data_IF_253664718038
#
_entry.id   IF_253664718038
#
_cell.length_a   1.000
_cell.length_b   1.000
_cell.length_c   1.000
_cell.angle_alpha   90.00
_cell.angle_beta   90.00
_cell.angle_gamma   90.00
#
_symmetry.space_group_name_H-M   'P 1'
#
loop_
_entity.id
_entity.type
_entity.pdbx_description
1 polymer ?
#
# COMPACT_ATOMS: atom_id res chain seq x y z
N UNK A 1 46.82 7.24 38.98
CA UNK A 1 45.52 8.27 39.36
C UNK A 1 45.13 8.96 37.91
N UNK A 2 46.30 9.64 37.30
CA UNK A 2 46.35 10.60 36.22
C UNK A 2 45.55 9.82 34.99
N UNK A 3 45.83 8.81 34.73
CA UNK A 3 46.03 7.90 32.98
C UNK A 3 44.39 7.39 32.88
N UNK A 4 43.91 7.05 33.93
CA UNK A 4 43.01 6.54 34.69
C UNK A 4 41.34 7.72 34.55
N UNK A 5 41.62 9.00 35.05
CA UNK A 5 40.87 9.70 34.65
C UNK A 5 40.69 10.33 32.73
N UNK A 6 41.67 10.40 32.30
CA UNK A 6 41.68 10.27 30.74
C UNK A 6 41.30 9.85 29.55
N UNK A 7 40.66 8.43 30.30
CA UNK A 7 40.65 7.38 29.44
C UNK A 7 38.43 7.58 29.83
N UNK A 8 37.81 7.75 31.02
CA UNK A 8 36.40 8.53 31.39
C UNK A 8 36.16 9.11 30.39
N UNK A 9 37.06 10.58 30.25
CA UNK A 9 36.78 11.77 29.53
C UNK A 9 36.46 11.43 28.34
N UNK A 10 37.64 10.33 27.31
CA UNK A 10 36.99 10.34 25.81
C UNK A 10 35.77 9.18 26.05
N UNK A 11 35.20 8.34 26.44
CA UNK A 11 34.21 8.12 26.28
C UNK A 11 32.98 8.65 26.47
N UNK A 12 32.65 10.41 26.88
CA UNK A 12 32.36 11.24 27.12
C UNK A 12 31.71 11.84 25.39
N UNK A 13 32.31 11.25 24.25
CA UNK A 13 31.85 12.26 23.19
C UNK A 13 31.35 11.71 22.19
N UNK A 14 30.70 10.68 22.77
CA UNK A 14 30.32 9.48 21.65
C UNK A 14 28.57 9.56 21.17
N UNK A 15 27.47 10.52 22.46
CA UNK A 15 26.36 10.81 21.92
C UNK A 15 25.49 12.05 21.27
N UNK A 16 26.13 11.89 19.92
CA UNK A 16 25.67 13.05 19.17
C UNK A 16 24.48 12.44 18.73
N UNK A 17 22.72 12.70 19.68
CA UNK A 17 21.67 12.92 18.64
C UNK A 17 21.60 13.30 17.47
N UNK A 18 21.43 12.39 16.27
CA UNK A 18 21.30 13.05 14.94
C UNK A 18 19.58 13.72 15.31
N UNK A 19 19.64 15.23 15.19
CA UNK A 19 18.17 15.59 15.50
C UNK A 19 17.56 15.45 14.14
N UNK A 20 16.40 14.32 14.48
CA UNK A 20 15.51 13.94 13.22
C UNK A 20 14.79 15.38 13.13
N UNK A 21 15.04 15.96 11.82
CA UNK A 21 14.25 17.10 11.05
C UNK A 21 13.11 17.05 11.05
N UNK A 22 12.18 17.51 11.34
CA UNK A 22 10.65 17.76 11.06
C UNK A 22 10.92 18.75 9.50
N UNK A 23 10.18 18.11 9.07
CA UNK A 23 10.16 18.40 7.19
C UNK A 23 8.14 18.70 7.11
N UNK A 24 7.58 18.26 7.94
CA UNK A 24 5.97 18.51 8.24
C UNK A 24 5.01 18.02 8.98
N UNK A 25 4.05 18.61 9.46
CA UNK A 25 3.15 18.63 10.16
C UNK A 25 1.53 18.68 9.83
N UNK A 26 1.07 17.22 9.83
CA UNK A 26 -0.21 16.70 9.50
C UNK A 26 -1.15 16.39 10.10
N UNK A 27 -2.06 17.63 10.74
CA UNK A 27 -2.60 17.29 12.05
C UNK A 27 -1.51 17.09 13.16
N UNK A 28 -2.08 16.47 14.05
CA UNK A 28 -0.84 15.71 15.17
C UNK A 28 0.40 14.85 14.58
N UNK A 29 0.30 14.54 13.53
CA UNK A 29 1.27 13.53 12.65
C UNK A 29 2.41 14.30 12.26
N UNK A 30 4.26 13.55 12.71
CA UNK A 30 5.30 14.45 12.44
C UNK A 30 5.76 14.11 10.99
N UNK A 31 6.03 14.27 9.71
CA UNK A 31 6.71 13.65 8.62
C UNK A 31 8.09 14.02 9.22
N UNK A 32 9.24 13.43 9.03
CA UNK A 32 10.62 13.51 9.29
C UNK A 32 11.23 13.23 8.47
N UNK A 33 12.37 14.16 8.12
CA UNK A 33 13.60 13.36 7.41
C UNK A 33 14.05 12.54 7.22
N UNK A 34 14.25 11.12 8.28
CA UNK A 34 14.54 9.91 8.48
C UNK A 34 13.70 8.71 8.22
N UNK A 35 12.43 9.25 7.94
CA UNK A 35 11.40 8.44 7.50
C UNK A 35 11.18 8.33 6.17
N UNK A 36 11.89 9.84 4.96
CA UNK A 36 11.46 9.48 4.12
C UNK A 36 13.52 10.05 3.46
N UNK A 37 14.09 9.49 4.06
CA UNK A 37 15.80 9.91 3.58
C UNK A 37 16.08 9.06 2.46
N UNK A 38 15.69 7.63 2.24
CA UNK A 38 16.28 7.06 1.68
C UNK A 38 15.11 7.56 -0.20
N UNK A 39 14.17 7.70 0.47
CA UNK A 39 13.37 8.51 -0.91
C UNK A 39 13.97 9.47 -1.41
N UNK A 40 14.13 10.22 -0.71
CA UNK A 40 14.70 11.81 -0.98
C UNK A 40 16.59 11.75 -1.49
N UNK A 41 17.31 10.71 -1.20
CA UNK A 41 18.72 10.33 -1.48
C UNK A 41 18.19 9.47 -2.67
N UNK A 42 17.46 8.76 -3.38
CA UNK A 42 17.14 8.45 -4.76
C UNK A 42 16.94 9.35 -5.77
N UNK A 43 16.32 10.50 -4.90
CA UNK A 43 15.65 11.73 -6.07
C UNK A 43 16.82 12.43 -6.18
N UNK A 44 16.83 12.88 -8.05
CA UNK A 44 17.98 13.72 -8.34
C UNK A 44 17.89 14.83 -8.53
N UNK A 45 16.38 15.72 -8.41
CA UNK A 45 16.13 17.03 -8.58
C UNK A 45 15.15 17.26 -7.21
N UNK A 46 15.02 18.71 -6.85
CA UNK A 46 13.88 19.33 -5.89
C UNK A 46 13.09 19.11 -6.13
N UNK A 47 12.25 19.02 -7.26
CA UNK A 47 10.58 19.21 -7.71
C UNK A 47 10.38 17.14 -7.54
N UNK A 48 11.64 16.66 -7.55
CA UNK A 48 11.55 15.35 -7.10
C UNK A 48 10.98 15.19 -5.69
N UNK A 49 11.80 15.87 -5.25
CA UNK A 49 12.00 15.75 -3.62
C UNK A 49 10.62 16.22 -3.31
N UNK A 50 10.18 17.45 -3.38
CA UNK A 50 8.74 18.43 -3.16
C UNK A 50 7.42 17.16 -3.38
N UNK A 51 7.63 16.44 -4.76
CA UNK A 51 6.70 15.11 -5.10
C UNK A 51 6.30 14.08 -3.98
N UNK A 52 7.90 13.74 -3.14
CA UNK A 52 8.19 12.48 -2.19
C UNK A 52 7.34 13.06 -1.17
N UNK A 53 7.97 14.49 -0.88
CA UNK A 53 6.93 14.87 0.62
C UNK A 53 5.40 15.21 0.15
N UNK A 54 4.69 15.65 -0.68
CA UNK A 54 3.26 15.93 -0.67
C UNK A 54 2.89 14.43 -1.38
N UNK A 55 3.44 13.58 -1.65
CA UNK A 55 3.11 12.32 -1.60
C UNK A 55 2.67 11.67 -0.05
N UNK A 56 3.45 11.83 0.66
CA UNK A 56 3.83 11.70 2.13
C UNK A 56 2.96 11.87 2.95
N UNK A 57 2.47 13.43 2.63
CA UNK A 57 1.75 14.27 3.45
C UNK A 57 0.28 13.45 3.18
N UNK A 58 -0.11 13.33 2.02
CA UNK A 58 -1.10 12.33 1.38
C UNK A 58 -1.86 11.09 1.53
N UNK A 59 -0.44 10.03 1.84
CA UNK A 59 -0.06 8.94 2.33
C UNK A 59 -1.01 9.21 3.98
N UNK A 60 -0.23 10.27 4.76
CA UNK A 60 -0.36 10.42 6.26
C UNK A 60 -1.86 10.84 7.03
N UNK A 61 -2.56 12.05 5.48
CA UNK A 61 -3.80 12.09 5.93
C UNK A 61 -5.03 11.28 5.20
N UNK A 62 -4.58 10.32 4.35
CA UNK A 62 -5.53 9.13 4.18
C UNK A 62 -5.42 7.86 5.63
N UNK A 63 -3.86 7.96 6.13
CA UNK A 63 -4.31 7.16 7.39
C UNK A 63 -5.09 7.65 8.28
N UNK A 64 -4.55 9.02 8.68
CA UNK A 64 -5.66 9.66 9.87
C UNK A 64 -7.45 9.16 9.36
N UNK A 65 -7.47 9.23 8.65
CA UNK A 65 -9.33 8.77 7.99
C UNK A 65 -8.74 7.46 8.57
N UNK A 66 -7.91 6.70 8.06
CA UNK A 66 -8.30 5.33 8.11
C UNK A 66 -8.77 4.74 9.77
N UNK A 67 -7.86 5.32 10.46
CA UNK A 67 -7.74 5.35 12.11
C UNK A 67 -9.38 5.69 12.59
N UNK A 68 -9.69 7.13 12.21
CA UNK A 68 -11.11 7.24 12.41
C UNK A 68 -12.03 7.07 12.18
N UNK A 69 -11.91 6.03 11.22
CA UNK A 69 -13.42 5.32 10.57
C UNK A 69 -12.94 3.74 11.54
N UNK A 70 -11.98 2.91 11.52
CA UNK A 70 -11.48 1.75 11.94
C UNK A 70 -11.59 0.93 10.79
N UNK A 71 -10.77 1.51 9.72
CA UNK A 71 -10.67 0.57 8.36
C UNK A 71 -9.52 0.07 8.31
N UNK A 72 -8.41 -0.08 9.44
CA UNK A 72 -7.76 -1.17 9.25
C UNK A 72 -7.79 -2.56 9.22
N UNK A 73 -6.47 -2.95 8.19
CA UNK A 73 -7.05 -4.59 7.45
C UNK A 73 -6.61 -5.21 8.78
N UNK A 74 -7.41 -6.78 8.66
CA UNK A 74 -7.30 -7.12 9.57
C UNK A 74 -5.57 -8.75 9.62
N UNK A 75 -5.54 -9.05 10.56
CA UNK A 75 -3.77 -9.62 10.49
C UNK A 75 -4.29 -10.92 9.75
N UNK A 76 -5.54 -11.44 9.13
CA UNK A 76 -5.85 -12.40 8.53
C UNK A 76 -5.48 -11.80 6.98
N UNK A 77 -5.74 -10.38 6.81
CA UNK A 77 -5.83 -9.66 5.65
C UNK A 77 -4.38 -9.70 5.07
N UNK A 78 -3.38 -9.30 6.10
CA UNK A 78 -2.12 -9.49 5.84
C UNK A 78 -1.25 -10.19 5.61
N UNK A 79 -1.65 -11.08 6.63
CA UNK A 79 -1.57 -12.55 6.37
C UNK A 79 -1.09 -13.11 5.07
N UNK A 80 -2.76 -13.13 4.47
CA UNK A 80 -2.93 -13.54 3.16
C UNK A 80 -2.07 -12.99 1.99
N UNK A 81 -1.86 -11.67 2.37
CA UNK A 81 -0.73 -11.18 1.24
C UNK A 81 0.69 -11.41 1.36
N UNK A 82 0.77 -11.65 2.74
CA UNK A 82 2.16 -12.32 2.55
C UNK A 82 2.49 -13.58 1.81
N UNK A 83 1.67 -14.57 2.32
CA UNK A 83 1.49 -15.97 2.08
C UNK A 83 1.87 -15.57 0.23
N UNK A 84 0.70 -14.84 -0.53
CA UNK A 84 0.95 -14.56 -1.58
C UNK A 84 2.08 -14.33 -2.41
N UNK A 85 2.95 -13.38 -1.48
CA UNK A 85 4.17 -12.68 -1.99
C UNK A 85 5.30 -13.70 -1.66
N UNK A 86 5.18 -14.29 -0.89
CA UNK A 86 6.09 -15.73 -0.61
C UNK A 86 5.75 -16.74 -1.54
N UNK A 87 4.72 -17.35 -2.59
CA UNK A 87 4.54 -18.33 -3.15
C UNK A 87 5.02 -17.60 -4.67
N UNK A 88 4.17 -16.64 -4.87
CA UNK A 88 4.78 -15.71 -6.40
C UNK A 88 6.80 -15.84 -6.21
N UNK A 89 7.37 -15.39 -5.02
CA UNK A 89 8.40 -15.61 -5.05
C UNK A 89 8.92 -16.90 -5.12
N UNK A 90 7.99 -17.81 -4.92
CA UNK A 90 9.34 -19.60 -4.81
C UNK A 90 10.15 -19.65 -3.40
N UNK A 91 9.72 -18.60 -2.46
CA UNK A 91 10.75 -18.64 -0.92
C UNK A 91 9.17 -19.08 0.29
N UNK A 92 9.51 -19.96 1.11
CA UNK A 92 8.81 -20.10 2.23
C UNK A 92 8.52 -19.25 2.94
N UNK A 93 7.33 -18.76 3.85
CA UNK A 93 6.89 -18.18 4.67
C UNK A 93 8.28 -17.74 5.76
N UNK A 94 9.02 -18.63 6.16
CA UNK A 94 9.68 -18.35 7.43
C UNK A 94 11.28 -17.92 7.00
N UNK A 95 11.63 -18.16 5.20
CA UNK A 95 12.61 -17.36 4.31
C UNK A 95 12.12 -15.91 4.61
N UNK A 96 11.05 -15.67 3.81
CA UNK A 96 10.43 -14.51 3.98
C UNK A 96 10.46 -13.47 5.32
N UNK A 97 10.14 -13.93 6.63
CA UNK A 97 10.22 -13.49 7.92
C UNK A 97 11.72 -13.24 8.44
N UNK A 98 12.48 -14.01 7.41
CA UNK A 98 14.13 -13.95 7.93
C UNK A 98 15.25 -12.70 7.28
N UNK A 99 14.44 -11.90 6.26
CA UNK A 99 14.54 -10.99 5.75
C UNK A 99 15.07 -9.53 6.61
N UNK A 100 15.92 -8.89 6.80
CA UNK A 100 15.83 -7.74 7.22
C UNK A 100 14.75 -6.78 7.44
N UNK A 101 14.38 -6.42 6.13
CA UNK A 101 13.39 -5.45 5.78
C UNK A 101 11.84 -5.86 6.00
N UNK A 102 11.66 -7.41 6.38
CA UNK A 102 10.65 -7.91 6.98
C UNK A 102 9.49 -7.13 7.81
N UNK A 103 10.36 -6.54 8.19
CA UNK A 103 9.20 -5.34 9.44
C UNK A 103 8.41 -4.21 8.59
N UNK A 104 9.48 -3.51 7.98
CA UNK A 104 9.27 -2.86 6.88
C UNK A 104 8.31 -2.81 5.79
N UNK A 105 7.99 -3.82 5.44
CA UNK A 105 7.33 -4.82 4.16
C UNK A 105 6.02 -4.86 5.18
N UNK A 106 5.60 -5.89 6.02
CA UNK A 106 4.27 -5.62 6.81
C UNK A 106 3.74 -4.37 7.30
N UNK A 107 4.74 -3.45 7.85
CA UNK A 107 4.30 -2.00 7.46
C UNK A 107 3.55 -1.44 6.07
N UNK A 108 4.36 -1.16 5.14
CA UNK A 108 3.75 -0.83 3.37
C UNK A 108 2.93 -1.92 2.93
N UNK A 109 2.36 -3.05 3.28
CA UNK A 109 1.58 -3.96 2.86
C UNK A 109 0.03 -3.17 4.29
N UNK A 110 0.22 -2.94 5.32
CA UNK A 110 -0.82 -2.46 6.15
C UNK A 110 -1.08 -1.37 5.70
N UNK A 111 -0.07 -0.12 5.56
CA UNK A 111 -0.35 1.14 4.84
C UNK A 111 -1.53 0.75 3.40
N UNK A 112 -1.10 -0.44 2.48
CA UNK A 112 -1.31 -0.19 1.18
C UNK A 112 -2.76 -0.87 1.64
N UNK A 113 -3.18 -2.28 2.36
CA UNK A 113 -4.67 -2.57 2.48
C UNK A 113 -5.63 -1.65 3.04
N UNK A 114 -4.88 -0.45 3.89
CA UNK A 114 -5.62 0.49 4.95
C UNK A 114 -6.44 1.47 4.01
N UNK A 115 -5.30 2.09 2.67
CA UNK A 115 -5.44 3.02 1.48
C UNK A 115 -6.51 2.40 0.88
N UNK A 116 -6.69 1.01 0.07
CA UNK A 116 -7.94 0.46 -0.27
C UNK A 116 -9.36 0.08 0.63
N UNK A 117 -9.19 -0.64 1.91
CA UNK A 117 -10.41 -0.13 2.43
C UNK A 117 -11.05 1.34 2.88
N UNK A 118 -10.56 2.37 3.00
CA UNK A 118 -10.78 3.76 2.58
C UNK A 118 -11.26 3.48 1.24
N UNK A 119 -10.62 3.75 0.32
CA UNK A 119 -11.11 3.98 -0.94
C UNK A 119 -12.16 3.11 -1.31
N UNK A 120 -12.28 2.13 -0.60
CA UNK A 120 -13.72 0.55 -0.76
C UNK A 120 -15.46 1.70 -0.34
N UNK A 121 -14.59 2.06 1.21
CA UNK A 121 -15.21 2.22 1.97
C UNK A 121 -15.74 3.88 1.29
N UNK A 122 -15.01 4.67 0.34
CA UNK A 122 -15.88 6.23 0.24
C UNK A 122 -16.45 5.58 -1.25
N UNK A 123 -16.27 4.68 -1.66
CA UNK A 123 -16.60 4.05 -3.38
C UNK A 123 -17.81 3.32 -3.31
N UNK A 124 -17.98 3.14 -2.07
CA UNK A 124 -19.03 1.72 -2.07
C UNK A 124 -20.52 2.22 -2.05
N UNK A 125 -21.03 3.26 -2.29
CA UNK A 125 -22.02 4.20 -2.54
C UNK A 125 -22.06 4.74 -4.15
N UNK A 126 -21.09 5.12 -4.87
CA UNK A 126 -20.68 5.21 -5.88
C UNK A 126 -21.52 4.01 -7.07
N UNK A 127 -22.45 4.77 -7.96
CA UNK A 127 -23.08 4.07 -8.74
C UNK A 127 -22.59 5.04 -9.78
N UNK A 128 -21.39 4.54 -10.17
CA UNK A 128 -20.97 5.35 -12.07
C UNK A 128 -21.67 4.66 -13.49
N UNK A 129 -23.00 5.37 -13.37
CA UNK A 129 -23.65 5.60 -14.50
C UNK A 129 -22.79 6.33 -16.14
N UNK A 130 -22.08 5.79 -16.24
CA UNK A 130 -21.43 6.17 -17.56
C UNK A 130 -22.72 6.37 -18.31
N UNK A 131 -22.39 7.90 -18.69
CA UNK A 131 -23.47 7.97 -20.50
C UNK A 131 -23.20 7.75 -21.63
N UNK A 132 -23.69 7.00 -22.02
CA UNK A 132 -23.45 6.72 -23.88
C UNK A 132 -22.58 8.21 -24.31
N UNK A 133 -23.01 9.12 -24.32
CA UNK A 133 -21.94 10.09 -24.53
C UNK A 133 -20.35 9.94 -24.30
N UNK A 134 -20.40 9.99 -23.00
CA UNK A 134 -19.25 9.14 -22.39
C UNK A 134 -18.48 8.23 -23.29
N UNK A 135 -19.18 7.19 -23.04
CA UNK A 135 -18.75 6.22 -23.70
C UNK A 135 -18.34 6.02 -25.43
N UNK A 136 -19.19 6.61 -26.08
CA UNK A 136 -19.25 7.58 -27.36
C UNK A 136 -17.51 8.03 -27.91
N UNK A 137 -18.26 8.88 -26.78
CA UNK A 137 -16.32 10.14 -26.73
C UNK A 137 -15.25 8.89 -26.23
N UNK A 138 -14.74 8.41 -25.41
CA UNK A 138 -14.08 6.99 -25.32
C UNK A 138 -13.66 6.19 -26.48
N UNK A 139 -14.59 5.85 -27.23
CA UNK A 139 -14.73 4.77 -28.54
C UNK A 139 -14.67 6.09 -29.61
N UNK A 140 -14.71 7.38 -30.18
CA UNK A 140 -14.74 7.69 -30.93
C UNK A 140 -12.60 8.17 -31.05
N UNK A 141 -12.24 8.10 -29.89
CA UNK A 141 -10.47 8.58 -29.82
C UNK A 141 -10.03 7.34 -29.87
N UNK A 142 -10.35 5.93 -30.46
CA UNK A 142 -9.53 5.24 -30.49
C UNK A 142 -9.03 5.17 -31.78
N UNK A 143 -8.02 5.41 -32.54
CA UNK A 143 -7.32 5.64 -33.44
C UNK A 143 -7.30 4.40 -33.98
N UNK A 144 -8.14 4.11 -34.91
CA UNK A 144 -8.35 2.56 -35.71
C UNK A 144 -6.81 1.66 -36.39
N UNK A 145 -5.78 2.50 -35.95
CA UNK A 145 -4.32 1.91 -36.67
C UNK A 145 -3.55 0.96 -35.66
N UNK A 146 -4.54 0.89 -34.49
CA UNK A 146 -3.66 -0.48 -33.74
C UNK A 146 -4.79 -1.18 -32.85
N UNK A 147 -5.69 -1.22 -32.99
CA UNK A 147 -6.77 -1.99 -32.22
C UNK A 147 -6.53 -3.39 -32.47
N UNK A 148 -5.72 -3.99 -31.14
CA UNK A 148 -5.30 -5.61 -31.33
C UNK A 148 -6.73 -5.46 -30.72
N UNK A 149 -8.03 -6.62 -31.35
CA UNK A 149 -9.23 -7.09 -30.88
C UNK A 149 -9.02 -7.67 -29.49
N UNK A 150 -9.34 -7.57 -28.18
CA UNK A 150 -9.61 -8.35 -27.49
C UNK A 150 -10.81 -8.60 -27.00
N UNK A 151 -10.85 -10.00 -27.33
CA UNK A 151 -12.44 -10.63 -27.12
C UNK A 151 -12.36 -11.19 -25.87
N UNK A 152 -13.10 -10.62 -24.87
CA UNK A 152 -13.64 -10.94 -23.53
C UNK A 152 -14.75 -11.60 -23.38
N UNK A 153 -14.63 -13.18 -23.28
CA UNK A 153 -15.79 -13.58 -23.14
C UNK A 153 -16.14 -14.16 -21.25
N UNK A 154 -17.04 -13.78 -21.02
CA UNK A 154 -17.56 -14.30 -19.30
C UNK A 154 -18.63 -15.31 -19.58
N UNK A 155 -17.66 -15.88 -18.88
CA UNK A 155 -18.82 -17.81 -18.25
C UNK A 155 -19.55 -17.35 -16.97
N UNK A 156 -20.68 -17.38 -16.99
CA UNK A 156 -21.70 -17.11 -15.85
C UNK A 156 -21.39 -18.75 -15.76
N UNK A 157 -21.29 -19.04 -14.50
CA UNK A 157 -21.81 -20.76 -13.57
C UNK A 157 -22.60 -20.32 -12.87
N UNK A 158 -23.90 -20.27 -12.87
CA UNK A 158 -24.90 -20.40 -11.74
C UNK A 158 -24.86 -21.57 -11.62
N UNK A 159 -25.28 -21.72 -9.92
CA UNK A 159 -25.56 -22.94 -9.52
C UNK A 159 -26.91 -23.55 -10.04
N UNK A 160 -26.82 -24.45 -10.52
CA UNK A 160 -28.59 -25.32 -11.06
C UNK A 160 -29.37 -25.99 -9.58
N UNK A 161 -29.57 -24.84 -9.26
CA UNK A 161 -30.49 -25.30 -7.57
C UNK A 161 -31.19 -26.86 -8.15
N UNK A 162 -31.01 -27.86 -7.52
CA UNK A 162 -30.72 -29.11 -7.72
C UNK A 162 -32.87 -29.24 -7.41
N UNK A 163 -33.59 -29.39 -8.81
CA UNK A 163 -34.87 -30.09 -8.92
C UNK A 163 -34.85 -31.49 -8.82
N UNK A 164 -35.36 -31.94 -7.43
CA UNK A 164 -35.89 -33.31 -7.14
C UNK A 164 -36.68 -33.82 -8.50
N UNK A 165 -35.74 -34.31 -9.25
CA UNK A 165 -36.57 -36.01 -10.42
C UNK A 165 -36.61 -36.70 -9.58
N UNK A 166 -37.84 -36.77 -8.87
CA UNK A 166 -38.34 -37.92 -9.05
C UNK A 166 -38.84 -39.17 -10.22
N UNK A 167 -37.76 -39.90 -10.06
CA UNK A 167 -38.34 -41.39 -11.30
C UNK A 167 -39.21 -42.03 -10.50
N UNK A 168 -40.34 -41.73 -11.25
CA UNK A 168 -41.59 -42.78 -11.55
C UNK A 168 -41.47 -43.68 -11.81
N UNK A 169 -40.73 -44.40 -11.84
CA UNK A 169 -41.00 -46.19 -12.21
C UNK A 169 -42.17 -47.09 -12.84
N UNK A 170 -42.59 -47.12 -13.95
CA UNK A 170 -43.71 -47.68 -14.34
C UNK A 170 -43.05 -48.74 -15.30
#
# INVERSE_FOLDING_TARGET
MKRVSALIFLFQLGVCFAANTIIAIVNDEVITLQSLEQQLDESNSLNEKINIVEKQIGITLQMIKVRELDLSPSQEDINGVLNQLAVDNNISMEQLQSYPQFPSLIQQITNRLSIRNLQQFITKDLSIELSENEINNCTSNINDKDTKQIRIAQIIISEVENSDVSINNQ
#
